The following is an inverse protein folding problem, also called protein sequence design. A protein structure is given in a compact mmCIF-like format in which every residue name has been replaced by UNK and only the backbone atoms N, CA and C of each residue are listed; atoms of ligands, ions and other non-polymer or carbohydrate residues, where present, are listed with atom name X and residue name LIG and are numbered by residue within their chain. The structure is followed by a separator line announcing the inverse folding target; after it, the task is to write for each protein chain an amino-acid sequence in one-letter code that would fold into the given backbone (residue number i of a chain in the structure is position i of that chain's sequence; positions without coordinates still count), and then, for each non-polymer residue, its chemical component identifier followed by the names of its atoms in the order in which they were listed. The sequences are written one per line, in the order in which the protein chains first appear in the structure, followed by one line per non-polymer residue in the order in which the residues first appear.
data_IF_444446039227
#
_entry.id   IF_444446039227
#
_cell.length_a   1.000
_cell.length_b   1.000
_cell.length_c   1.000
_cell.angle_alpha   90.00
_cell.angle_beta   90.00
_cell.angle_gamma   90.00
#
_symmetry.space_group_name_H-M   'P 1'
#
loop_
_entity.id
_entity.type
_entity.pdbx_description
1 polymer ?
#
# COMPACT_ATOMS: atom_id res chain seq x y z
N UNK A 1 -7.00 -0.49 6.69
CA UNK A 1 -5.82 -0.09 6.42
C UNK A 1 -5.75 -1.02 4.63
N UNK A 2 -4.62 -0.18 3.97
CA UNK A 2 -4.69 -1.00 2.80
C UNK A 2 -2.99 -1.71 3.23
N UNK A 3 -2.78 -3.33 3.26
CA UNK A 3 -1.57 -3.71 2.58
C UNK A 3 -0.54 -3.93 0.96
N UNK A 4 0.73 -3.98 1.58
CA UNK A 4 1.19 -4.05 0.18
C UNK A 4 2.29 -5.21 1.00
N UNK A 5 3.06 -5.71 0.07
CA UNK A 5 4.74 -6.48 0.57
C UNK A 5 5.18 -5.10 0.73
N UNK A 6 6.17 -5.50 2.02
CA UNK A 6 6.57 -4.09 2.76
C UNK A 6 7.87 -3.71 1.58
N UNK A 7 8.70 -4.59 0.62
CA UNK A 7 9.45 -4.37 -0.14
C UNK A 7 9.24 -3.46 -1.24
N UNK A 8 7.92 -3.25 -1.20
CA UNK A 8 7.44 -2.87 -2.39
C UNK A 8 6.81 -1.33 -2.57
N UNK A 9 6.19 -0.91 -1.72
CA UNK A 9 6.09 0.65 -1.12
C UNK A 9 7.14 1.42 -0.92
N UNK A 10 8.40 0.39 -0.12
CA UNK A 10 9.29 1.15 0.56
C UNK A 10 9.99 2.35 -0.48
N UNK A 11 10.63 1.26 -1.63
CA UNK A 11 11.21 2.10 -3.01
C UNK A 11 10.40 3.23 -3.74
N UNK A 12 9.47 3.12 -4.05
CA UNK A 12 8.00 3.87 -4.72
C UNK A 12 8.45 5.22 -3.61
N UNK A 13 8.17 5.53 -2.56
CA UNK A 13 8.41 6.45 -1.46
C UNK A 13 9.76 6.84 -1.52
N UNK A 14 10.97 5.91 -1.35
CA UNK A 14 12.38 6.35 -1.41
C UNK A 14 12.99 6.94 -3.10
N UNK A 15 12.13 6.37 -4.35
CA UNK A 15 12.16 7.75 -5.63
C UNK A 15 11.80 8.57 -6.08
N UNK A 16 10.91 9.09 -5.26
CA UNK A 16 9.70 9.86 -5.21
C UNK A 16 10.41 11.01 -4.57
N UNK A 17 10.59 12.41 -5.08
CA UNK A 17 10.69 13.50 -4.24
C UNK A 17 9.19 13.51 -3.78
N UNK A 18 9.15 13.57 -2.54
CA UNK A 18 7.89 14.07 -1.76
C UNK A 18 7.76 15.74 -1.49
N UNK A 19 6.81 16.63 -2.18
CA UNK A 19 6.81 17.75 -1.83
C UNK A 19 6.73 18.31 -0.06
N UNK A 20 6.03 17.21 0.78
CA UNK A 20 6.06 17.21 1.88
C UNK A 20 7.39 16.46 2.61
N UNK A 21 7.32 17.22 3.40
CA UNK A 21 8.90 17.01 4.25
C UNK A 21 8.79 15.64 4.88
N UNK A 22 9.51 14.60 4.43
CA UNK A 22 9.38 12.87 4.63
C UNK A 22 10.50 12.84 4.98
N UNK A 23 11.65 13.16 5.98
CA UNK A 23 12.88 12.76 6.21
C UNK A 23 13.17 10.98 6.37
N UNK A 24 12.44 10.69 6.60
CA UNK A 24 12.86 8.57 6.74
C UNK A 24 12.33 8.32 5.42
N UNK A 25 11.96 9.22 4.47
CA UNK A 25 11.50 8.26 2.82
C UNK A 25 12.91 8.83 2.32
N UNK A 26 14.18 9.78 2.61
CA UNK A 26 15.55 9.23 2.02
C UNK A 26 16.54 8.49 2.30
N UNK A 27 15.98 7.82 3.39
CA UNK A 27 17.30 6.51 3.92
C UNK A 27 16.41 5.16 3.78
N UNK A 28 17.09 4.12 3.60
CA UNK A 28 16.16 3.13 3.46
C UNK A 28 16.12 1.48 4.84
N UNK A 29 17.17 2.20 5.71
CA UNK A 29 16.61 1.78 7.08
C UNK A 29 15.89 2.74 7.87
N UNK A 30 15.78 3.79 7.99
CA UNK A 30 14.65 4.26 8.29
C UNK A 30 13.62 4.41 7.85
N UNK A 31 13.31 4.11 6.45
CA UNK A 31 12.42 4.19 6.11
C UNK A 31 11.38 2.43 6.29
N UNK A 32 12.78 1.51 6.56
CA UNK A 32 11.95 0.31 7.00
C UNK A 32 11.87 0.16 8.99
N UNK A 33 12.62 1.15 9.97
CA UNK A 33 12.29 1.14 10.64
C UNK A 33 10.58 2.18 10.89
N UNK A 34 10.44 3.04 10.23
CA UNK A 34 9.45 3.63 9.89
C UNK A 34 8.11 2.77 9.94
N UNK A 35 8.16 1.54 8.51
CA UNK A 35 7.56 0.61 8.32
C UNK A 35 7.03 -0.39 10.05
N UNK A 36 8.30 -0.61 10.28
CA UNK A 36 8.05 -1.33 11.09
C UNK A 36 7.38 -1.18 12.71
N UNK A 37 7.13 0.55 12.60
CA UNK A 37 6.38 1.03 13.90
C UNK A 37 4.54 1.33 13.08
N UNK A 38 4.81 1.13 11.85
CA UNK A 38 3.56 0.98 11.44
C UNK A 38 2.95 -0.52 11.54
N UNK A 39 3.70 -0.96 11.32
CA UNK A 39 2.92 -3.10 12.00
C UNK A 39 2.92 -3.39 13.29
N UNK A 40 3.89 -2.45 13.98
CA UNK A 40 3.52 -2.57 15.58
C UNK A 40 1.84 -1.69 15.84
N UNK A 41 1.85 -0.57 15.14
CA UNK A 41 0.23 0.29 15.33
C UNK A 41 -0.64 -0.79 15.22
N UNK A 42 -0.24 -1.20 13.74
CA UNK A 42 -1.42 -2.06 12.92
C UNK A 42 -2.29 -3.24 14.13
N UNK A 43 -0.84 -3.91 15.02
CA UNK A 43 -1.30 -5.17 15.22
C UNK A 43 -1.83 -4.55 17.00
N UNK A 44 -1.43 -3.16 17.41
CA UNK A 44 -2.39 -2.63 18.32
C UNK A 44 -3.33 -2.64 18.00
N UNK A 45 -3.71 -1.97 17.11
CA UNK A 45 -5.54 -1.63 16.98
C UNK A 45 -5.97 -2.39 16.73
N UNK A 46 -4.99 -4.29 15.75
CA UNK A 46 -6.27 -5.15 15.81
C UNK A 46 -6.56 -6.27 17.13
N UNK A 47 -6.15 -5.47 18.63
CA UNK A 47 -6.12 -5.63 19.59
C UNK A 47 -7.06 -5.19 20.22
N UNK A 48 -6.99 -3.75 20.13
CA UNK A 48 -7.76 -3.22 21.09
C UNK A 48 -9.23 -2.47 20.46
N UNK A 49 -9.31 -2.63 19.05
CA UNK A 49 -10.58 -2.12 18.30
C UNK A 49 -12.01 -3.79 18.42
N UNK A 50 -12.91 -3.78 18.59
CA UNK A 50 -13.91 -5.00 18.36
C UNK A 50 -13.66 -5.19 16.83
N UNK A 51 -14.08 -6.33 17.36
CA UNK A 51 -13.61 -7.47 15.82
C UNK A 51 -14.85 -7.02 14.60
N UNK A 52 -14.18 -6.75 13.56
CA UNK A 52 -14.75 -6.35 12.51
C UNK A 52 -14.59 -5.10 12.01
N UNK A 53 -14.26 -4.17 12.52
CA UNK A 53 -14.00 -2.99 12.70
C UNK A 53 -12.68 -2.92 11.87
N UNK A 54 -11.50 -3.45 11.97
CA UNK A 54 -10.52 -3.58 10.48
C UNK A 54 -10.71 -4.43 9.19
N UNK A 55 -10.70 -3.57 8.08
CA UNK A 55 -10.42 -5.20 6.91
C UNK A 55 -9.17 -4.66 6.36
N UNK A 56 -8.25 -5.44 6.63
CA UNK A 56 -6.91 -5.09 5.68
C UNK A 56 -7.41 -5.62 3.72
N UNK A 57 -6.51 -4.59 3.51
CA UNK A 57 -6.79 -5.10 1.97
C UNK A 57 -5.45 -4.98 1.34
N UNK A 58 -4.92 -6.32 0.45
CA UNK A 58 -3.80 -6.40 0.43
C UNK A 58 -4.40 -5.76 -1.18
N UNK A 59 -3.22 -5.42 -1.57
CA UNK A 59 -3.06 -4.82 -3.10
C UNK A 59 -2.63 -5.86 -3.96
N UNK A 60 -1.81 -6.74 -3.74
CA UNK A 60 -2.03 -7.97 -5.11
C UNK A 60 -2.77 -8.70 -4.98
N UNK A 61 -3.32 -8.64 -3.95
CA UNK A 61 -4.86 -9.54 -3.94
C UNK A 61 -6.07 -8.81 -4.76
N UNK A 62 -5.60 -7.60 -5.05
CA UNK A 62 -6.74 -6.66 -5.52
C UNK A 62 -6.44 -6.52 -7.14
N UNK A 63 -4.76 -6.25 -7.11
CA UNK A 63 -4.65 -6.51 -8.62
C UNK A 63 -4.86 -7.91 -9.38
N UNK A 64 -4.84 -8.76 -8.53
CA UNK A 64 -5.08 -10.11 -9.29
C UNK A 64 -6.43 -10.31 -9.46
N UNK A 65 -7.44 -10.12 -8.24
CA UNK A 65 -8.79 -10.13 -8.44
C UNK A 65 -9.51 -9.10 -7.99
N UNK A 66 -9.60 -7.99 -9.13
CA UNK A 66 -9.74 -6.69 -8.35
C UNK A 66 -11.76 -7.22 -8.23
N UNK A 67 -12.38 -7.49 -9.19
CA UNK A 67 -13.96 -7.62 -8.63
C UNK A 67 -14.13 -8.14 -7.36
N UNK A 68 -13.23 -9.57 -7.06
CA UNK A 68 -13.99 -10.30 -5.85
C UNK A 68 -13.31 -9.43 -4.68
N UNK A 69 -11.99 -8.64 -4.52
CA UNK A 69 -11.53 -8.11 -3.55
C UNK A 69 -12.46 -6.50 -3.29
N UNK A 70 -13.03 -5.95 -4.54
CA UNK A 70 -13.72 -4.65 -4.22
C UNK A 70 -14.77 -4.92 -3.80
N UNK A 71 -15.67 -6.48 -4.55
CA UNK A 71 -16.83 -7.07 -3.39
C UNK A 71 -16.84 -6.94 -2.39
N UNK A 72 -15.90 -7.85 -2.00
CA UNK A 72 -15.82 -7.81 -0.29
C UNK A 72 -15.21 -6.76 0.40
N UNK A 73 -14.86 -5.37 -0.17
CA UNK A 73 -14.91 -4.16 0.31
C UNK A 73 -15.90 -3.57 0.52
N UNK A 74 -17.25 -3.51 -0.28
CA UNK A 74 -17.99 -2.86 -0.45
C UNK A 74 -18.93 -4.09 0.17
N UNK A 75 -18.79 -5.26 0.62
CA UNK A 75 -19.40 -5.82 1.53
C UNK A 75 -19.50 -5.42 2.98
N UNK A 76 -18.00 -5.15 3.29
CA UNK A 76 -17.46 -4.58 4.74
C UNK A 76 -17.86 -3.60 5.33
N UNK A 77 -17.86 -3.07 4.12
CA UNK A 77 -18.57 -1.27 4.51
C UNK A 77 -20.07 -1.47 4.60
N UNK A 78 -20.84 -2.33 4.45
CA UNK A 78 -22.66 -2.43 4.47
C UNK A 78 -22.96 -1.91 3.24
N UNK A 79 -22.17 -1.94 2.07
CA UNK A 79 -22.47 -1.13 1.23
C UNK A 79 -23.28 -1.81 -0.13
N UNK A 80 -24.55 -1.42 -1.19
CA UNK A 80 -24.83 -2.43 -1.84
C UNK A 80 -23.41 -1.98 -3.08
N UNK A 81 -23.54 -3.51 -3.65
CA UNK A 81 -22.39 -3.71 -4.96
C UNK A 81 -23.14 -2.32 -6.13
N UNK A 82 -22.57 -2.03 -6.89
CA UNK A 82 -22.20 -1.20 -7.60
C UNK A 82 -20.80 -1.46 -8.86
N UNK A 83 -21.32 -1.68 -10.13
CA UNK A 83 -20.61 -2.27 -10.96
C UNK A 83 -19.45 -1.14 -11.79
N UNK A 84 -20.07 0.23 -10.98
CA UNK A 84 -19.26 1.25 -11.67
C UNK A 84 -17.77 1.58 -10.61
N UNK A 85 -17.90 0.45 -9.57
CA UNK A 85 -17.08 0.36 -9.02
C UNK A 85 -15.62 -0.17 -9.26
N UNK A 86 -15.51 -0.93 -10.59
CA UNK A 86 -14.85 -1.49 -11.49
C UNK A 86 -14.34 -0.76 -12.40
N UNK A 87 -15.17 0.62 -13.07
CA UNK A 87 -14.76 1.78 -13.53
C UNK A 87 -14.66 2.49 -13.12
N UNK A 88 -13.48 2.75 -11.91
CA UNK A 88 -13.07 3.52 -11.45
C UNK A 88 -12.41 4.56 -11.89
N UNK A 89 -11.71 4.26 -13.52
CA UNK A 89 -10.56 4.55 -14.28
C UNK A 89 -11.43 6.15 -15.39
N UNK A 90 -12.48 5.90 -15.26
CA UNK A 90 -13.53 6.87 -16.08
C UNK A 90 -13.92 7.53 -15.00
N UNK A 91 -14.05 7.79 -13.90
CA UNK A 91 -14.25 8.90 -12.80
C UNK A 91 -13.83 10.10 -13.02
N UNK A 92 -14.80 11.09 -13.11
CA UNK A 92 -14.17 12.98 -13.63
C UNK A 92 -13.82 13.33 -12.58
N UNK A 93 -13.69 12.67 -10.96
CA UNK A 93 -13.25 13.24 -9.81
C UNK A 93 -12.04 13.77 -9.73
N UNK A 94 -11.71 15.02 -8.89
CA UNK A 94 -10.60 15.47 -9.30
C UNK A 94 -9.80 14.76 -8.04
N UNK A 95 -8.82 14.42 -8.81
CA UNK A 95 -7.25 13.14 -7.75
C UNK A 95 -6.48 14.75 -7.52
N UNK A 96 -6.01 14.97 -6.17
CA UNK A 96 -4.73 15.80 -5.62
C UNK A 96 -3.86 14.84 -5.58
N UNK A 97 -3.99 13.75 -5.52
CA UNK A 97 -2.48 12.69 -5.23
C UNK A 97 -1.43 12.81 -6.46
N UNK A 98 0.14 12.75 -6.39
CA UNK A 98 1.06 12.45 -6.96
C UNK A 98 0.62 11.31 -7.89
N UNK A 99 -0.51 10.61 -7.43
CA UNK A 99 -1.29 9.30 -8.42
C UNK A 99 -2.07 9.92 -9.73
N UNK A 100 -2.22 11.38 -10.16
CA UNK A 100 -3.41 11.33 -10.82
C UNK A 100 -3.54 10.62 -11.95
N UNK A 101 -2.29 10.71 -13.02
CA UNK A 101 -2.34 9.86 -13.80
C UNK A 101 -2.53 8.20 -14.03
N UNK A 102 -2.17 7.77 -12.60
CA UNK A 102 -2.12 6.30 -12.64
C UNK A 102 -3.74 6.22 -12.60
N UNK A 103 -4.56 6.56 -11.62
CA UNK A 103 -5.82 6.17 -11.09
C UNK A 103 -6.81 6.14 -12.22
N UNK A 104 -6.35 6.81 -13.72
CA UNK A 104 -6.95 7.11 -14.76
C UNK A 104 -6.62 6.03 -15.70
N UNK A 105 -6.19 4.40 -15.28
CA UNK A 105 -5.89 3.82 -16.06
C UNK A 105 -6.83 2.90 -15.46
N UNK A 106 -6.97 1.48 -16.00
CA UNK A 106 -7.16 0.34 -15.32
C UNK A 106 -5.63 -0.27 -14.59
N UNK A 107 -6.53 -1.20 -13.66
CA UNK A 107 -5.81 -2.34 -12.65
C UNK A 107 -4.79 -2.80 -13.89
N UNK A 108 -3.38 -2.71 -13.66
CA UNK A 108 -2.01 -3.23 -14.17
C UNK A 108 -1.30 -4.07 -13.34
N UNK A 109 -0.91 -5.05 -13.66
CA UNK A 109 -0.04 -5.88 -12.64
C UNK A 109 1.29 -5.70 -12.81
N UNK A 110 1.97 -5.02 -13.93
CA UNK A 110 3.57 -4.58 -13.92
C UNK A 110 4.06 -3.89 -12.71
N UNK A 111 3.29 -3.21 -11.90
CA UNK A 111 3.70 -2.83 -10.49
C UNK A 111 4.32 -3.86 -9.51
N UNK A 112 3.54 -5.18 -9.57
CA UNK A 112 4.08 -6.19 -9.02
C UNK A 112 4.99 -6.68 -8.90
N UNK A 113 5.90 -6.79 -7.94
CA UNK A 113 7.52 -7.46 -7.66
C UNK A 113 7.71 -6.46 -8.43
N UNK A 114 7.71 -5.23 -8.71
CA UNK A 114 8.79 -4.39 -9.40
C UNK A 114 10.54 -4.19 -8.51
N UNK A 115 10.25 -4.41 -7.32
CA UNK A 115 11.20 -4.11 -6.61
C UNK A 115 12.29 -4.89 -6.58
N UNK A 116 12.12 -6.42 -7.48
CA UNK A 116 12.87 -7.45 -7.56
C UNK A 116 14.00 -6.73 -8.26
N UNK A 117 14.03 -5.77 -8.94
CA UNK A 117 14.85 -4.63 -10.00
C UNK A 117 16.15 -4.40 -9.20
N UNK A 118 16.11 -4.42 -8.05
CA UNK A 118 16.47 -3.35 -6.92
C UNK A 118 17.68 -4.53 -6.73
N UNK A 119 17.33 -5.51 -6.17
CA UNK A 119 18.24 -6.84 -5.54
C UNK A 119 19.10 -6.56 -4.67
N UNK A 120 20.14 -6.95 -4.54
CA UNK A 120 20.99 -6.70 -3.11
C UNK A 120 20.43 -4.82 -2.57
N UNK A 121 20.45 -4.31 -3.50
CA UNK A 121 20.42 -2.63 -2.97
C UNK A 121 19.07 -2.14 -1.82
N UNK A 122 18.47 -3.10 -1.63
CA UNK A 122 17.46 -3.42 -0.76
C UNK A 122 17.68 -3.77 0.19
N UNK A 123 18.86 -4.50 0.77
CA UNK A 123 18.88 -5.31 1.93
C UNK A 123 18.86 -4.42 3.07
N UNK A 124 19.60 -2.69 3.30
CA UNK A 124 19.64 -2.47 4.70
C UNK A 124 17.79 -2.08 5.05
N UNK A 125 17.08 -1.70 3.77
CA UNK A 125 15.45 -1.68 4.09
C UNK A 125 15.11 -3.26 4.89
N UNK A 126 15.42 -4.35 4.13
CA UNK A 126 15.10 -5.66 4.79
C UNK A 126 15.20 -5.69 6.12
N UNK A 127 16.68 -5.84 6.53
CA UNK A 127 17.15 -5.75 7.42
C UNK A 127 16.59 -5.05 8.88
N UNK A 128 16.38 -3.46 7.94
CA UNK A 128 15.37 -2.73 9.37
C UNK A 128 13.87 -3.22 9.50
N UNK A 129 13.12 -3.90 8.58
CA UNK A 129 12.16 -4.16 8.38
C UNK A 129 12.28 -5.57 9.68
N UNK A 130 12.95 -6.37 9.25
CA UNK A 130 13.42 -7.78 10.35
C UNK A 130 14.42 -7.00 11.68
N UNK A 131 14.60 -6.05 11.83
CA UNK A 131 15.11 -5.76 12.86
C UNK A 131 16.43 -6.21 13.14
N UNK A 132 16.79 -6.21 11.90
CA UNK A 132 18.28 -7.11 12.58
C UNK A 132 19.46 -5.53 12.41
N UNK A 133 18.97 -4.78 12.12
CA UNK A 133 19.92 -2.88 12.38
C UNK A 133 19.63 -2.84 13.08
N UNK A 134 20.58 -2.15 13.96
CA UNK A 134 20.40 -1.27 15.47
C UNK A 134 20.38 -0.03 14.74
#
# INVERSE_FOLDING_TARGET
PTSRDPVHPCPSGFTKLSKDDMPHSYDLGELGRYYRKYQELMKHWETVLPKGTLKTVVYEDVVANTEKEAKALIKFLGLEWNDKCLEFHKSDRPVKTASVAQVRKPIYKTAVKRWKKYGAGLKPLADAIEGKTN
#
